data_IF_810832488139
#
_entry.id   IF_810832488139
#
_cell.length_a   1.000
_cell.length_b   1.000
_cell.length_c   1.000
_cell.angle_alpha   90.00
_cell.angle_beta   90.00
_cell.angle_gamma   90.00
#
_symmetry.space_group_name_H-M   'P 1'
#
loop_
_entity.id
_entity.type
_entity.pdbx_description
1 polymer ?
#
# COMPACT_ATOMS: atom_id res chain seq x y z
N UNK A 1 17.14 10.96 -14.30
CA UNK A 1 17.09 10.33 -13.38
C UNK A 1 16.15 8.51 -13.78
N UNK A 2 16.91 7.92 -13.87
CA UNK A 2 16.04 6.55 -14.50
C UNK A 2 16.06 5.90 -13.35
N UNK A 3 14.30 5.68 -12.82
CA UNK A 3 13.94 4.51 -11.94
C UNK A 3 13.85 2.77 -12.32
N UNK A 4 13.72 2.44 -11.27
CA UNK A 4 14.09 1.25 -11.26
C UNK A 4 13.03 0.38 -12.66
N UNK A 5 13.15 -0.42 -13.25
CA UNK A 5 12.27 -1.18 -14.04
C UNK A 5 11.43 -1.40 -13.01
N UNK A 6 9.47 -1.50 -13.37
CA UNK A 6 8.62 -2.05 -12.68
C UNK A 6 8.57 -1.16 -10.98
N UNK A 7 9.13 0.13 -11.24
CA UNK A 7 8.43 1.34 -10.24
C UNK A 7 7.68 2.77 -11.39
N UNK A 8 7.12 3.21 -10.74
CA UNK A 8 6.41 4.10 -11.12
C UNK A 8 6.19 5.18 -10.14
N UNK A 9 6.79 6.44 -10.04
CA UNK A 9 6.49 7.05 -8.73
C UNK A 9 4.82 7.92 -9.12
N UNK A 10 4.57 7.76 -8.37
CA UNK A 10 2.81 8.58 -8.68
C UNK A 10 2.98 9.47 -8.24
N UNK A 11 3.46 10.11 -6.68
CA UNK A 11 3.75 11.73 -6.66
C UNK A 11 4.92 11.48 -5.43
N UNK A 12 5.06 12.32 -4.93
CA UNK A 12 6.26 13.16 -4.05
C UNK A 12 5.79 14.25 -3.10
N UNK A 13 5.96 14.03 -1.65
CA UNK A 13 6.21 15.12 -1.08
C UNK A 13 7.04 15.34 0.11
N UNK A 14 7.22 16.46 0.01
CA UNK A 14 8.35 16.53 1.26
C UNK A 14 7.81 17.57 2.87
N UNK A 15 7.95 16.93 3.52
CA UNK A 15 7.36 17.50 5.17
C UNK A 15 8.03 19.30 5.40
N UNK A 16 6.51 20.02 5.93
CA UNK A 16 7.46 21.36 5.78
C UNK A 16 8.35 21.72 6.47
N UNK A 17 8.65 21.02 7.75
CA UNK A 17 9.60 20.88 8.65
C UNK A 17 11.17 20.47 8.19
N UNK A 18 11.09 20.32 6.67
CA UNK A 18 11.96 18.62 6.55
C UNK A 18 12.46 17.55 7.53
N UNK A 19 13.09 16.57 6.77
CA UNK A 19 13.35 15.44 7.59
C UNK A 19 12.30 14.10 7.00
N UNK A 20 11.49 14.43 6.59
CA UNK A 20 10.67 13.31 5.80
C UNK A 20 10.20 13.42 4.60
N UNK A 21 10.39 12.50 3.56
CA UNK A 21 9.78 12.33 2.31
C UNK A 21 8.65 11.46 2.15
N UNK A 22 8.01 11.57 1.40
CA UNK A 22 6.23 11.02 1.36
C UNK A 22 6.22 10.36 0.02
N UNK A 23 6.84 9.71 -0.36
CA UNK A 23 6.64 8.86 -1.78
C UNK A 23 5.92 8.16 -2.07
N UNK A 24 4.49 8.56 -2.54
CA UNK A 24 3.48 7.82 -3.63
C UNK A 24 4.12 6.76 -4.74
N UNK A 25 4.34 5.47 -4.70
CA UNK A 25 4.65 4.74 -5.79
C UNK A 25 3.48 3.32 -6.63
N UNK A 26 3.79 3.20 -7.50
CA UNK A 26 2.99 1.48 -7.65
C UNK A 26 4.03 1.10 -8.30
N UNK A 27 4.39 -0.16 -7.98
CA UNK A 27 5.22 -1.68 -8.03
C UNK A 27 4.74 -2.56 -8.35
N UNK A 28 5.18 -3.21 -9.13
CA UNK A 28 5.07 -4.76 -9.88
C UNK A 28 5.80 -5.40 -8.56
N UNK A 29 6.63 -5.40 -8.13
CA UNK A 29 7.35 -6.24 -7.46
C UNK A 29 7.98 -6.01 -5.69
N UNK A 30 8.08 -6.45 -4.71
CA UNK A 30 8.40 -6.14 -3.60
C UNK A 30 10.25 -5.32 -4.29
N UNK A 31 10.54 -6.17 -5.31
CA UNK A 31 12.22 -6.40 -4.96
C UNK A 31 12.47 -4.67 -5.60
N UNK A 32 11.42 -4.56 -7.11
CA UNK A 32 11.40 -2.92 -7.48
C UNK A 32 11.28 -1.55 -6.09
N UNK A 33 10.16 -2.08 -5.14
CA UNK A 33 10.51 -1.08 -4.30
C UNK A 33 11.84 -1.00 -3.35
N UNK A 34 12.48 -2.85 -3.08
CA UNK A 34 13.68 -2.47 -2.79
C UNK A 34 14.69 -2.02 -3.12
N UNK A 35 14.73 -1.71 -4.51
CA UNK A 35 15.97 -1.01 -5.62
C UNK A 35 15.93 0.55 -5.71
N UNK A 36 14.77 0.66 -5.21
CA UNK A 36 14.26 2.12 -5.23
C UNK A 36 14.65 2.43 -3.57
N UNK A 37 14.71 2.22 -2.79
CA UNK A 37 14.53 2.56 -1.27
C UNK A 37 16.40 2.24 -0.94
N UNK A 38 16.99 0.90 -1.67
CA UNK A 38 18.32 0.60 -1.19
C UNK A 38 19.41 1.86 -0.81
N UNK A 39 19.56 2.95 -2.01
CA UNK A 39 20.44 3.82 -1.98
C UNK A 39 20.26 4.93 -0.42
N UNK A 40 18.84 4.97 0.18
CA UNK A 40 18.80 5.26 1.52
C UNK A 40 19.25 4.46 2.47
N UNK A 41 19.04 3.59 2.11
CA UNK A 41 18.72 2.86 4.02
C UNK A 41 20.18 2.86 4.81
N UNK A 42 21.49 3.68 4.66
CA UNK A 42 21.90 4.04 5.68
C UNK A 42 21.82 5.85 5.81
N UNK A 43 21.38 6.41 4.82
CA UNK A 43 20.74 8.11 5.56
C UNK A 43 19.76 8.13 5.76
N UNK A 44 18.80 7.08 5.83
CA UNK A 44 17.44 7.76 6.45
C UNK A 44 16.59 6.67 7.30
N UNK A 45 15.63 6.37 8.10
CA UNK A 45 14.75 5.81 8.41
C UNK A 45 13.71 5.09 7.29
N UNK A 46 13.67 4.13 7.00
CA UNK A 46 12.69 4.00 5.78
C UNK A 46 11.09 3.32 6.20
N UNK A 47 10.27 3.73 6.34
CA UNK A 47 8.62 3.09 6.72
C UNK A 47 8.00 3.26 5.42
N UNK A 48 7.73 1.93 5.26
CA UNK A 48 6.17 1.37 4.16
C UNK A 48 5.22 0.87 4.50
N UNK A 49 4.50 1.34 3.91
CA UNK A 49 2.90 0.44 4.22
C UNK A 49 2.39 0.26 2.83
N UNK A 50 1.42 -0.67 2.44
CA UNK A 50 0.70 -0.57 1.28
C UNK A 50 -0.60 0.24 1.07
N UNK A 51 -0.49 0.80 0.50
CA UNK A 51 -2.00 1.93 -0.01
C UNK A 51 -2.82 1.34 -0.99
N UNK A 52 -4.10 1.75 -0.21
CA UNK A 52 -5.71 1.17 -1.34
C UNK A 52 -6.43 2.14 -1.64
N UNK A 53 -6.88 2.13 -2.64
CA UNK A 53 -8.33 3.26 -2.62
C UNK A 53 -9.18 3.26 -1.93
N UNK A 54 -10.08 4.20 -1.28
CA UNK A 54 -10.69 3.74 -0.49
C UNK A 54 -12.08 3.17 -0.69
N UNK A 55 -12.03 3.10 -2.03
CA UNK A 55 -13.66 2.71 -2.82
C UNK A 55 -13.49 1.10 -2.42
N UNK A 56 -12.04 0.42 -2.60
CA UNK A 56 -11.62 -0.87 -2.43
C UNK A 56 -12.00 -1.25 -0.98
N UNK A 57 -11.56 -0.68 0.15
CA UNK A 57 -11.68 -0.92 1.36
C UNK A 57 -13.04 -1.15 1.23
N UNK A 58 -13.89 0.07 0.96
CA UNK A 58 -15.63 -0.35 0.94
C UNK A 58 -15.64 -1.43 0.10
N UNK A 59 -15.31 -1.71 -1.03
CA UNK A 59 -15.74 -3.24 -1.16
C UNK A 59 -15.42 -4.07 -0.73
N UNK A 60 -14.25 -4.07 -0.27
CA UNK A 60 -14.18 -5.37 0.82
C UNK A 60 -14.53 -5.73 2.03
N UNK A 61 -15.05 -4.26 2.95
CA UNK A 61 -16.31 -4.55 4.20
C UNK A 61 -17.41 -4.90 3.44
N UNK A 62 -17.58 -4.22 2.30
CA UNK A 62 -19.13 -5.07 1.89
C UNK A 62 -19.59 -6.65 1.59
N UNK A 63 -18.17 -6.81 0.81
CA UNK A 63 -18.10 -8.53 1.04
C UNK A 63 -18.14 -9.42 2.45
N UNK A 64 -17.17 -8.67 3.22
CA UNK A 64 -16.76 -9.52 4.03
C UNK A 64 -18.02 -9.67 5.62
N UNK A 65 -18.87 -8.53 5.17
CA UNK A 65 -20.32 -8.40 5.90
C UNK A 65 -21.32 -9.57 5.01
N UNK A 66 -21.53 -9.38 3.83
CA UNK A 66 -22.15 -10.49 3.33
C UNK A 66 -21.90 -11.99 3.33
N UNK A 67 -20.53 -11.98 3.60
CA UNK A 67 -19.81 -13.77 3.68
C UNK A 67 -20.50 -13.82 5.29
N UNK A 68 -20.20 -12.91 6.51
CA UNK A 68 -20.39 -13.06 7.30
C UNK A 68 -22.32 -13.55 7.90
N UNK A 69 -22.96 -12.74 7.39
CA UNK A 69 -24.19 -13.06 7.01
C UNK A 69 -24.95 -14.12 6.66
N UNK A 70 -24.28 -14.75 5.14
CA UNK A 70 -24.63 -16.35 5.22
C UNK A 70 -23.84 -17.41 6.20
N UNK A 71 -22.96 -17.04 6.99
CA UNK A 71 -22.18 -18.24 7.87
C UNK A 71 -23.60 -18.25 8.61
N UNK A 72 -24.13 -16.85 9.10
CA UNK A 72 -24.61 -16.70 10.25
C UNK A 72 -25.94 -17.74 10.03
N UNK A 73 -26.90 -17.40 8.76
CA UNK A 73 -28.23 -18.19 8.34
C UNK A 73 -27.78 -19.78 8.18
N UNK A 74 -26.52 -19.72 8.09
CA UNK A 74 -26.11 -21.83 7.65
C UNK A 74 -25.96 -21.89 9.00
N UNK A 75 -25.76 -21.49 9.95
CA UNK A 75 -25.91 -22.02 11.80
C UNK A 75 -26.93 -22.58 11.84
N UNK A 76 -28.47 -21.69 11.53
CA UNK A 76 -29.69 -21.72 12.15
C UNK A 76 -30.50 -22.97 11.43
N UNK A 77 -29.63 -23.48 10.12
CA UNK A 77 -30.63 -24.66 8.89
C UNK A 77 -29.83 -25.87 9.53
N UNK A 78 -29.37 -26.12 10.64
CA UNK A 78 -29.25 -27.16 11.09
C UNK A 78 -29.97 -27.72 12.27
#
# INVERSE_FOLDING_TARGET
MDFPKGLKVINQWFDAGGGRVITLFDVETVKDYLAYNLPFTDLCQIDVFPVIEADDVKKSIIYRMEKLSYLEIGQYKN
#
